data_IF_340137687154
#
_entry.id   IF_340137687154
#
_cell.length_a   1.000
_cell.length_b   1.000
_cell.length_c   1.000
_cell.angle_alpha   90.00
_cell.angle_beta   90.00
_cell.angle_gamma   90.00
#
_symmetry.space_group_name_H-M   'P 1'
#
loop_
_entity.id
_entity.type
_entity.pdbx_description
1 polymer ?
#
# COMPACT_ATOMS: atom_id res chain seq x y z
N UNK A 1 -8.48 6.82 -47.99
CA UNK A 1 -8.72 5.84 -46.71
C UNK A 1 -9.91 6.34 -46.03
N UNK A 2 -10.85 5.16 -45.79
CA UNK A 2 -12.20 5.22 -45.18
C UNK A 2 -12.00 5.35 -43.76
N UNK A 3 -13.50 5.95 -43.50
CA UNK A 3 -13.46 6.17 -42.27
C UNK A 3 -14.99 5.78 -41.82
N UNK A 4 -15.06 4.80 -40.72
CA UNK A 4 -16.79 4.39 -40.65
C UNK A 4 -16.91 4.98 -38.78
N UNK A 5 -18.37 5.65 -38.98
CA UNK A 5 -18.91 5.59 -37.74
C UNK A 5 -19.77 4.68 -37.08
N UNK A 6 -18.91 3.78 -35.86
CA UNK A 6 -19.29 2.64 -35.34
C UNK A 6 -19.51 2.99 -34.07
N UNK A 7 -21.49 2.46 -33.76
CA UNK A 7 -21.71 2.52 -32.41
C UNK A 7 -21.30 1.36 -32.09
N UNK A 8 -20.83 1.09 -30.57
CA UNK A 8 -20.42 0.02 -29.98
C UNK A 8 -21.37 -0.37 -29.12
N UNK A 9 -21.65 -2.06 -28.52
CA UNK A 9 -22.77 -2.09 -27.73
C UNK A 9 -22.77 -1.66 -26.34
N UNK A 10 -21.74 -0.90 -25.97
CA UNK A 10 -21.86 0.03 -24.76
C UNK A 10 -22.27 1.68 -25.01
N UNK A 11 -23.44 1.33 -26.48
CA UNK A 11 -23.85 2.86 -26.90
C UNK A 11 -22.65 4.10 -27.47
N UNK A 12 -21.30 4.00 -26.85
CA UNK A 12 -20.52 5.05 -27.41
C UNK A 12 -20.12 4.73 -28.92
N UNK A 13 -20.22 5.90 -29.52
CA UNK A 13 -19.87 6.39 -31.44
C UNK A 13 -18.09 6.26 -31.56
N UNK A 14 -17.76 5.79 -31.98
CA UNK A 14 -16.15 5.47 -32.33
C UNK A 14 -15.94 5.67 -33.85
N UNK A 15 -14.91 6.25 -34.97
CA UNK A 15 -14.74 6.31 -35.65
C UNK A 15 -13.56 5.63 -36.09
N UNK A 16 -13.86 4.60 -36.86
CA UNK A 16 -13.14 3.87 -37.05
C UNK A 16 -12.33 3.29 -38.61
N UNK A 17 -11.45 3.36 -38.88
CA UNK A 17 -10.68 2.81 -40.22
C UNK A 17 -11.76 1.43 -40.55
N UNK A 18 -11.68 1.79 -42.26
CA UNK A 18 -12.09 0.18 -42.42
C UNK A 18 -11.43 -0.89 -42.80
N UNK A 19 -10.25 -0.91 -42.64
CA UNK A 19 -8.89 -1.95 -42.59
C UNK A 19 -9.28 -2.53 -41.05
N UNK A 20 -9.39 -1.85 -40.16
CA UNK A 20 -9.04 -2.26 -38.91
C UNK A 20 -10.73 -3.33 -38.70
N UNK A 21 -11.43 -2.73 -39.21
CA UNK A 21 -12.73 -2.97 -39.08
C UNK A 21 -13.06 -4.77 -39.68
N UNK A 22 -12.31 -4.74 -41.31
CA UNK A 22 -12.23 -5.69 -41.75
C UNK A 22 -11.64 -6.53 -41.31
N UNK A 23 -10.18 -6.60 -40.70
CA UNK A 23 -9.50 -7.09 -40.09
C UNK A 23 -9.86 -7.75 -38.66
N UNK A 24 -10.97 -7.11 -38.05
CA UNK A 24 -11.46 -7.26 -36.78
C UNK A 24 -10.49 -6.99 -35.95
N UNK A 25 -9.74 -6.05 -36.10
CA UNK A 25 -9.00 -5.37 -34.88
C UNK A 25 -9.60 -4.99 -34.15
N UNK A 26 -10.21 -3.97 -34.20
CA UNK A 26 -11.07 -3.25 -33.37
C UNK A 26 -12.58 -3.71 -33.00
N UNK A 27 -12.74 -4.46 -31.73
CA UNK A 27 -13.75 -5.12 -30.95
C UNK A 27 -14.58 -3.98 -30.15
N UNK A 28 -14.11 -2.82 -29.58
CA UNK A 28 -15.10 -2.56 -29.40
C UNK A 28 -14.31 -0.76 -29.18
N UNK A 29 -15.19 0.20 -28.76
CA UNK A 29 -15.00 1.99 -28.53
C UNK A 29 -13.56 1.77 -27.92
N UNK A 30 -13.43 1.11 -26.79
CA UNK A 30 -12.51 0.90 -25.83
C UNK A 30 -12.78 0.23 -24.33
N UNK A 31 -14.29 0.46 -24.43
CA UNK A 31 -14.60 0.11 -22.82
C UNK A 31 -14.55 -1.35 -22.35
N UNK A 32 -14.30 -2.16 -23.52
CA UNK A 32 -13.83 -3.57 -23.22
C UNK A 32 -12.96 -3.75 -22.20
N UNK A 33 -11.58 -3.12 -22.86
CA UNK A 33 -10.27 -2.60 -22.16
C UNK A 33 -10.13 -1.89 -20.73
N UNK A 34 -11.15 -1.04 -20.73
CA UNK A 34 -11.51 -0.71 -19.41
C UNK A 34 -11.87 -1.61 -18.70
N UNK A 35 -13.05 -2.48 -18.88
CA UNK A 35 -14.06 -3.41 -17.78
C UNK A 35 -12.91 -4.43 -17.51
N UNK A 36 -11.64 -4.62 -18.54
CA UNK A 36 -11.20 -6.06 -18.64
C UNK A 36 -10.31 -5.76 -17.23
N UNK A 37 -9.58 -4.12 -17.59
CA UNK A 37 -8.45 -3.56 -16.47
C UNK A 37 -9.57 -3.84 -14.99
N UNK A 38 -10.53 -3.07 -15.36
CA UNK A 38 -11.37 -3.08 -13.65
C UNK A 38 -11.73 -4.06 -12.91
N UNK A 39 -11.26 -5.58 -14.08
CA UNK A 39 -11.80 -6.91 -13.46
C UNK A 39 -10.36 -7.50 -12.99
N UNK A 40 -9.58 -7.23 -13.67
CA UNK A 40 -8.20 -7.52 -13.00
C UNK A 40 -7.87 -6.88 -11.58
N UNK A 41 -7.85 -5.47 -11.70
CA UNK A 41 -7.46 -4.58 -10.36
C UNK A 41 -8.09 -4.06 -9.43
N UNK A 42 -9.20 -5.31 -9.67
CA UNK A 42 -10.15 -5.86 -8.00
C UNK A 42 -10.29 -6.96 -7.96
N UNK A 43 -9.15 -7.84 -7.42
CA UNK A 43 -8.91 -8.99 -6.71
C UNK A 43 -9.11 -9.26 -5.04
N UNK A 44 -9.68 -7.94 -4.76
CA UNK A 44 -10.03 -7.55 -3.07
C UNK A 44 -10.87 -6.56 -2.78
N UNK A 45 -10.56 -5.46 -3.28
CA UNK A 45 -11.76 -4.29 -3.11
C UNK A 45 -11.20 -3.56 -2.24
N UNK A 46 -9.84 -3.54 -1.78
CA UNK A 46 -9.37 -2.70 -0.87
C UNK A 46 -8.20 -2.09 -1.26
N UNK A 47 -8.30 -1.95 -2.38
CA UNK A 47 -6.85 -1.92 -3.20
C UNK A 47 -6.15 -0.20 -3.20
N UNK A 48 -7.00 0.41 -2.87
CA UNK A 48 -7.06 2.02 -2.21
C UNK A 48 -6.61 2.39 -0.70
N UNK A 49 -6.80 1.65 -0.01
CA UNK A 49 -6.97 1.37 1.61
C UNK A 49 -5.84 1.87 2.37
N UNK A 50 -5.35 2.11 3.23
CA UNK A 50 -4.19 2.73 4.08
C UNK A 50 -3.39 0.98 4.55
N UNK A 51 -4.35 0.16 5.14
CA UNK A 51 -4.45 -1.46 5.07
C UNK A 51 -3.56 -2.24 3.92
N UNK A 52 -4.11 -1.60 2.52
CA UNK A 52 -3.39 -2.17 1.64
C UNK A 52 -2.00 -2.05 1.26
N UNK A 53 -1.58 -0.61 1.61
CA UNK A 53 -0.29 0.08 1.20
C UNK A 53 0.54 -0.35 2.22
N UNK A 54 0.08 -0.23 3.60
CA UNK A 54 0.96 -0.90 4.58
C UNK A 54 1.50 -2.60 4.11
N UNK A 55 0.12 -3.46 4.05
CA UNK A 55 0.81 -4.75 3.66
C UNK A 55 1.36 -5.07 2.44
N UNK A 56 1.19 -4.38 1.31
CA UNK A 56 1.86 -4.40 0.00
C UNK A 56 3.59 -4.02 0.30
N UNK A 57 3.44 -2.79 1.21
CA UNK A 57 4.86 -2.12 1.55
C UNK A 57 5.54 -3.38 2.65
N UNK A 58 4.93 -3.78 3.49
CA UNK A 58 5.69 -4.81 4.14
C UNK A 58 5.92 -6.04 3.19
N UNK A 59 4.98 -6.52 2.56
CA UNK A 59 5.88 -8.05 1.61
C UNK A 59 7.24 -7.25 1.13
N UNK A 60 6.90 -6.20 0.40
CA UNK A 60 7.74 -6.01 -0.77
C UNK A 60 9.14 -6.21 0.18
N UNK A 61 9.18 -5.33 1.52
CA UNK A 61 10.49 -5.22 2.63
C UNK A 61 10.22 -6.42 2.61
N UNK A 62 10.01 -7.80 3.31
CA UNK A 62 10.29 -8.91 3.61
C UNK A 62 10.33 -9.49 2.63
N UNK A 63 10.52 -9.30 1.60
CA UNK A 63 10.92 -10.28 0.34
C UNK A 63 12.39 -9.79 0.01
N UNK A 64 12.90 -8.37 -0.02
CA UNK A 64 14.14 -7.82 -0.32
C UNK A 64 14.95 -8.19 1.12
N UNK A 65 14.44 -8.30 1.83
CA UNK A 65 15.73 -8.69 3.46
C UNK A 65 15.16 -10.51 3.75
N UNK A 66 14.65 -11.36 3.14
CA UNK A 66 14.56 -13.00 3.15
C UNK A 66 13.71 -13.20 4.44
N UNK A 67 13.16 -12.28 5.15
CA UNK A 67 11.86 -12.08 5.91
C UNK A 67 10.72 -13.32 6.13
N UNK A 68 10.84 -13.61 7.07
CA UNK A 68 9.17 -14.36 7.16
C UNK A 68 7.87 -13.47 7.19
N UNK A 69 7.06 -14.10 5.89
CA UNK A 69 5.99 -13.42 6.08
C UNK A 69 4.67 -14.26 6.17
N UNK A 70 4.16 -14.02 6.97
CA UNK A 70 2.63 -14.65 7.39
C UNK A 70 1.74 -14.15 8.16
N UNK A 71 1.38 -12.73 7.31
CA UNK A 71 0.16 -12.30 8.03
C UNK A 71 -0.63 -11.81 6.52
N UNK A 72 -2.62 -11.48 6.66
CA UNK A 72 -3.26 -11.42 6.13
C UNK A 72 -3.96 -9.92 6.02
N UNK A 73 -4.34 -9.13 5.17
CA UNK A 73 -4.57 -7.87 4.56
C UNK A 73 -5.43 -7.23 6.14
N UNK A 74 -6.13 -8.41 6.83
CA UNK A 74 -7.32 -8.44 7.72
C UNK A 74 -6.62 -8.10 9.14
N UNK A 75 -5.24 -8.94 9.38
CA UNK A 75 -4.25 -8.66 10.45
C UNK A 75 -3.85 -7.20 10.86
N UNK A 76 -4.16 -6.35 9.46
CA UNK A 76 -3.63 -5.24 9.59
C UNK A 76 -4.72 -3.79 10.41
N UNK A 77 -4.71 -3.76 11.73
CA UNK A 77 -5.65 -2.72 12.20
C UNK A 77 -5.05 -1.27 12.54
N UNK A 78 -5.17 -0.43 12.05
CA UNK A 78 -4.99 0.95 12.04
C UNK A 78 -5.87 1.41 13.32
N UNK A 79 -5.31 1.52 14.68
CA UNK A 79 -5.83 2.66 15.72
C UNK A 79 -6.15 4.08 15.51
N UNK A 80 -6.98 4.62 15.58
CA UNK A 80 -7.17 5.87 15.89
C UNK A 80 -5.98 6.71 16.72
N UNK A 81 -4.82 6.40 17.06
CA UNK A 81 -4.17 6.63 17.99
C UNK A 81 -2.62 5.68 17.89
N UNK A 82 -1.47 6.43 17.67
CA UNK A 82 -0.36 5.74 17.93
C UNK A 82 -0.02 5.34 19.19
N UNK A 83 0.04 3.96 19.48
CA UNK A 83 -0.20 3.22 21.11
C UNK A 83 1.11 3.64 21.66
N UNK A 84 2.26 4.10 21.03
CA UNK A 84 3.21 4.40 21.84
C UNK A 84 3.13 6.53 21.87
N UNK A 85 3.03 7.15 21.23
CA UNK A 85 3.19 8.96 21.53
C UNK A 85 2.17 8.72 21.39
N UNK A 86 0.42 8.61 21.83
CA UNK A 86 -0.40 8.81 21.83
C UNK A 86 -1.39 9.91 20.82
N UNK A 87 -0.15 10.34 19.51
CA UNK A 87 -0.43 11.00 18.26
C UNK A 87 -1.92 10.18 17.67
N UNK A 88 -2.57 11.00 16.85
CA UNK A 88 -3.72 10.63 16.27
C UNK A 88 -2.70 10.47 15.05
N UNK A 89 -3.26 9.17 13.99
CA UNK A 89 -3.24 8.42 12.57
C UNK A 89 -3.55 9.22 12.02
N UNK A 90 -3.19 9.50 10.94
CA UNK A 90 -4.21 9.61 9.48
C UNK A 90 -2.90 9.81 8.24
N UNK A 91 -3.71 9.85 7.42
CA UNK A 91 -2.77 9.36 5.56
C UNK A 91 -2.69 10.91 5.97
N UNK A 92 -1.35 10.94 4.92
CA UNK A 92 -0.70 12.47 4.97
C UNK A 92 -0.73 12.97 3.10
N UNK A 93 -1.28 13.42 2.89
CA UNK A 93 -1.74 13.79 1.34
C UNK A 93 -0.89 14.46 0.35
N UNK A 94 0.64 14.24 1.37
CA UNK A 94 2.17 14.60 0.78
C UNK A 94 2.62 13.04 0.02
N UNK A 95 3.68 13.46 -0.68
CA UNK A 95 4.63 12.74 -1.19
C UNK A 95 5.26 11.56 0.00
N UNK A 96 5.61 12.07 0.96
CA UNK A 96 6.03 11.55 1.74
C UNK A 96 5.58 10.83 3.41
N UNK A 97 5.55 10.07 3.85
CA UNK A 97 5.17 9.86 5.36
C UNK A 97 5.15 11.39 6.00
N UNK A 98 3.96 11.75 6.75
CA UNK A 98 4.72 12.58 7.79
C UNK A 98 4.44 11.61 9.05
N UNK A 99 4.64 12.51 10.09
CA UNK A 99 5.09 12.08 12.03
C UNK A 99 3.83 10.92 12.56
N UNK A 100 2.86 11.45 11.81
CA UNK A 100 1.32 10.87 11.97
C UNK A 100 1.05 9.60 11.28
N UNK A 101 1.65 9.70 10.32
CA UNK A 101 1.23 8.54 8.98
C UNK A 101 1.65 7.17 9.69
N UNK A 102 -0.02 6.35 9.49
CA UNK A 102 0.22 5.01 10.21
C UNK A 102 1.67 3.93 9.22
N UNK A 103 2.33 3.59 10.13
CA UNK A 103 3.45 2.16 9.76
C UNK A 103 3.08 1.04 10.12
N UNK A 104 3.55 0.24 9.69
CA UNK A 104 3.12 -1.17 9.99
C UNK A 104 4.88 -1.76 10.56
N UNK A 105 5.30 -1.79 11.85
CA UNK A 105 6.51 -2.23 12.55
C UNK A 105 6.03 -3.69 12.86
N UNK A 106 7.59 -4.39 12.61
CA UNK A 106 7.89 -5.63 13.52
C UNK A 106 8.06 -5.61 15.19
N UNK A 107 7.11 -5.99 16.06
CA UNK A 107 7.53 -5.88 17.41
C UNK A 107 9.24 -6.89 17.73
N UNK A 108 9.79 -7.77 17.29
CA UNK A 108 10.92 -8.36 17.20
C UNK A 108 11.40 -8.71 15.72
N UNK A 109 12.33 -7.52 15.14
CA UNK A 109 12.66 -7.49 13.86
C UNK A 109 13.11 -8.78 13.36
N UNK A 110 13.92 -9.61 13.90
CA UNK A 110 14.29 -11.05 13.46
C UNK A 110 13.10 -11.78 13.28
N UNK A 111 11.93 -12.17 13.79
CA UNK A 111 11.08 -12.43 13.84
C UNK A 111 10.25 -12.30 12.23
N UNK A 112 10.52 -11.17 11.81
CA UNK A 112 9.49 -11.12 10.47
C UNK A 112 7.93 -10.73 10.66
N UNK A 113 7.56 -10.56 9.61
CA UNK A 113 5.81 -9.99 9.58
C UNK A 113 5.01 -11.18 10.01
N UNK A 114 4.94 -11.70 10.95
CA UNK A 114 4.21 -12.50 11.20
C UNK A 114 2.93 -12.45 12.14
N UNK A 115 2.06 -13.17 12.04
CA UNK A 115 0.55 -12.92 13.11
C UNK A 115 1.07 -12.92 14.59
N UNK A 116 0.98 -11.78 15.28
CA UNK A 116 1.33 -11.26 16.85
C UNK A 116 2.72 -10.80 16.81
N UNK A 117 3.49 -10.45 15.82
CA UNK A 117 4.67 -10.09 15.78
C UNK A 117 4.44 -8.21 14.92
N UNK A 118 3.28 -8.32 14.41
CA UNK A 118 3.31 -6.62 14.03
C UNK A 118 2.20 -5.61 14.66
N UNK A 119 2.77 -4.43 15.00
CA UNK A 119 1.70 -3.52 14.90
C UNK A 119 1.87 -2.38 14.21
N UNK A 120 0.29 -1.65 13.90
CA UNK A 120 0.73 -0.03 13.10
C UNK A 120 0.89 0.70 14.63
N UNK A 121 1.73 1.72 13.77
CA UNK A 121 2.44 2.63 14.84
C UNK A 121 2.54 4.34 14.20
N UNK A 122 2.72 5.44 14.92
CA UNK A 122 3.25 6.53 13.64
C UNK A 122 4.64 6.29 13.10
N UNK A 123 4.74 6.91 12.24
CA UNK A 123 6.39 7.12 11.34
C UNK A 123 7.27 7.55 12.64
N UNK A 124 6.62 8.54 13.14
CA UNK A 124 7.64 9.23 14.35
C UNK A 124 8.15 8.05 15.11
N UNK A 125 7.17 7.56 15.69
CA UNK A 125 7.44 6.05 16.33
C UNK A 125 8.34 5.13 16.13
N UNK A 126 7.89 4.53 14.44
CA UNK A 126 9.17 3.55 14.42
C UNK A 126 10.16 3.86 13.80
N UNK A 127 10.18 5.31 13.48
CA UNK A 127 11.94 6.32 13.06
C UNK A 127 12.59 6.56 14.54
N UNK A 128 11.85 6.84 15.64
CA UNK A 128 12.78 6.66 17.26
C UNK A 128 13.17 4.59 17.03
N UNK A 129 12.36 4.22 17.08
CA UNK A 129 12.75 2.76 17.15
C UNK A 129 13.98 2.19 16.20
N UNK A 130 13.71 2.12 14.76
CA UNK A 130 14.21 2.08 13.88
C UNK A 130 14.73 0.31 13.99
N UNK A 131 16.28 0.59 14.03
CA UNK A 131 16.99 -0.89 14.12
C UNK A 131 18.06 -0.56 15.65
N UNK A 132 17.72 0.26 16.35
CA UNK A 132 18.32 0.52 17.77
C UNK A 132 17.92 -0.90 18.65
N UNK A 133 18.85 -1.03 19.29
CA UNK A 133 18.72 -2.03 20.44
C UNK A 133 18.07 -1.58 21.90
N UNK A 134 17.16 -2.19 22.57
CA UNK A 134 16.82 -1.96 23.78
C UNK A 134 17.76 -1.03 24.65
N UNK A 135 19.51 -1.47 24.87
CA UNK A 135 19.77 -1.29 25.55
C UNK A 135 20.70 0.31 24.57
N UNK A 136 20.56 0.93 23.62
CA UNK A 136 20.62 1.75 22.66
C UNK A 136 19.86 2.69 23.03
N UNK A 137 18.10 2.45 22.90
CA UNK A 137 17.61 3.20 23.46
C UNK A 137 17.33 3.69 24.93
N UNK A 138 18.08 2.58 25.95
CA UNK A 138 18.10 2.90 27.02
C UNK A 138 19.48 4.14 27.59
N UNK A 139 20.32 4.15 26.98
CA UNK A 139 21.53 5.18 26.62
C UNK A 139 21.12 6.17 26.67
N UNK A 140 20.45 6.12 25.41
CA UNK A 140 19.96 7.66 24.76
C UNK A 140 19.14 8.36 25.99
N UNK A 141 17.82 7.85 26.85
CA UNK A 141 17.31 7.67 27.85
C UNK A 141 18.09 8.68 28.81
N UNK A 142 19.04 7.44 29.15
CA UNK A 142 19.67 8.02 30.37
C UNK A 142 20.79 9.38 29.60
N UNK A 143 20.72 9.58 28.61
CA UNK A 143 21.80 10.87 28.17
C UNK A 143 20.44 11.67 28.08
N UNK A 144 19.31 12.07 28.01
CA UNK A 144 18.42 13.00 27.71
C UNK A 144 18.10 13.13 29.22
N UNK A 145 17.96 12.78 30.26
CA UNK A 145 17.83 12.47 31.64
C UNK A 145 19.41 13.16 32.35
N UNK A 146 20.43 13.27 31.39
CA UNK A 146 21.03 14.17 32.22
C UNK A 146 22.04 13.39 33.21
N UNK A 147 21.65 11.93 33.23
CA UNK A 147 22.77 10.66 33.80
C UNK A 147 24.04 10.29 33.60
N UNK A 148 24.12 10.50 32.43
CA UNK A 148 25.48 10.11 31.58
C UNK A 148 25.82 11.70 30.91
#
# INVERSE_FOLDING_TARGET
>A
EYWWLCKCDCGNLKKVRGSCLALNKVKSCGCFRKESMRKVSKTHGKTDTMEFDLFYSAKKRATKLNLDFNIDLDDIIIPEYCPILDIPLFKNNKSFPGENSPSLDKIKPELGYIKGNIRVISFKANRMKQDNTKEQLEKLLLYIEGKI
#
